data_IF_245100226982
#
_entry.id   IF_245100226982
#
_cell.length_a   1.000
_cell.length_b   1.000
_cell.length_c   1.000
_cell.angle_alpha   90.00
_cell.angle_beta   90.00
_cell.angle_gamma   90.00
#
_symmetry.space_group_name_H-M   'P 1'
#
loop_
_entity.id
_entity.type
_entity.pdbx_description
1 polymer ?
#
# COMPACT_ATOMS: atom_id res chain seq x y z
N UNK A 1 -4.61 -19.47 -8.42
CA UNK A 1 -6.07 -18.53 -9.18
C UNK A 1 -6.85 -18.51 -8.04
N UNK A 2 -6.84 -18.00 -7.45
CA UNK A 2 -8.30 -17.59 -6.23
C UNK A 2 -9.14 -15.83 -6.53
N UNK A 3 -9.78 -16.01 -7.73
CA UNK A 3 -10.71 -14.89 -7.89
C UNK A 3 -11.23 -14.40 -6.39
N UNK A 4 -11.08 -13.18 -5.87
CA UNK A 4 -11.77 -12.51 -5.26
C UNK A 4 -13.35 -13.44 -4.67
N UNK A 5 -13.51 -13.84 -3.69
CA UNK A 5 -14.86 -14.50 -3.50
C UNK A 5 -15.03 -13.28 -2.26
N UNK A 6 -16.50 -13.66 -1.46
CA UNK A 6 -17.12 -13.00 -0.73
C UNK A 6 -16.53 -13.51 0.49
N UNK A 7 -15.53 -14.48 0.51
CA UNK A 7 -14.79 -15.48 2.07
C UNK A 7 -13.31 -14.70 2.31
N UNK A 8 -13.11 -14.14 1.15
CA UNK A 8 -11.51 -12.88 0.57
C UNK A 8 -11.31 -12.34 1.08
N UNK A 9 -11.11 -11.59 2.37
CA UNK A 9 -11.10 -9.65 2.89
C UNK A 9 -9.61 -9.55 1.91
N UNK A 10 -9.59 -8.20 1.56
CA UNK A 10 -8.54 -7.27 0.66
C UNK A 10 -8.06 -6.29 1.60
N UNK A 11 -6.62 -6.57 2.44
CA UNK A 11 -5.89 -5.62 3.17
C UNK A 11 -5.28 -4.68 2.07
N UNK A 12 -5.52 -3.26 2.24
CA UNK A 12 -4.74 -2.44 1.14
C UNK A 12 -3.59 -2.05 1.84
N UNK A 13 -2.66 -2.01 1.76
CA UNK A 13 -1.54 -1.35 2.33
C UNK A 13 -0.59 -0.51 1.20
N UNK A 14 -0.67 0.86 2.24
CA UNK A 14 -0.16 1.99 1.24
C UNK A 14 1.41 2.27 2.27
N UNK A 15 2.15 2.31 1.17
CA UNK A 15 3.56 3.00 1.92
C UNK A 15 3.99 3.95 1.11
N UNK A 16 4.73 5.12 1.67
CA UNK A 16 5.48 6.31 1.15
C UNK A 16 6.75 6.00 2.16
N UNK A 17 7.50 5.70 1.18
CA UNK A 17 8.96 6.19 1.42
C UNK A 17 9.67 7.45 1.70
N UNK A 18 9.22 8.58 1.23
CA UNK A 18 9.58 9.54 0.58
C UNK A 18 10.47 9.52 -0.20
N UNK A 19 11.18 10.97 -0.32
CA UNK A 19 12.05 11.23 -1.38
C UNK A 19 13.68 10.74 -1.09
N UNK A 20 13.73 9.76 -2.44
CA UNK A 20 15.25 9.05 -2.03
C UNK A 20 16.25 10.11 -1.42
N UNK A 21 16.44 11.46 -1.57
CA UNK A 21 17.74 12.75 -1.61
C UNK A 21 17.43 12.88 -0.23
N UNK A 22 16.91 12.18 0.98
CA UNK A 22 16.96 12.24 2.28
C UNK A 22 17.11 10.65 3.39
N UNK A 23 17.33 9.73 2.36
CA UNK A 23 17.37 8.49 3.37
C UNK A 23 18.80 8.31 3.97
N UNK A 24 18.40 8.25 5.21
CA UNK A 24 19.64 7.46 6.11
C UNK A 24 19.02 6.09 6.02
N UNK A 25 19.98 5.56 6.82
CA UNK A 25 19.23 3.61 7.11
C UNK A 25 18.33 3.69 7.63
N UNK A 26 17.91 4.11 8.70
CA UNK A 26 16.60 3.84 9.33
C UNK A 26 15.27 3.84 8.49
N UNK A 27 15.71 4.62 7.16
CA UNK A 27 14.57 4.22 6.44
C UNK A 27 13.95 3.22 5.75
N UNK A 28 15.36 2.15 5.54
CA UNK A 28 15.02 0.53 5.01
C UNK A 28 14.43 -0.39 6.07
N UNK A 29 14.57 -0.13 7.16
CA UNK A 29 13.41 -0.99 8.63
C UNK A 29 12.23 -0.30 8.50
N UNK A 30 12.33 0.81 8.19
CA UNK A 30 10.47 1.10 7.76
C UNK A 30 9.56 0.19 7.35
N UNK A 31 9.89 -0.29 5.97
CA UNK A 31 8.77 -1.54 5.05
C UNK A 31 8.44 -2.22 5.73
N UNK A 32 9.53 -2.59 6.26
CA UNK A 32 9.97 -3.70 7.42
C UNK A 32 9.11 -4.15 7.94
N UNK A 33 9.43 -3.34 8.99
CA UNK A 33 8.25 -3.29 10.04
C UNK A 33 7.33 -2.86 10.28
N UNK A 34 6.85 -2.26 8.76
CA UNK A 34 4.75 -2.29 8.54
C UNK A 34 4.68 -3.43 7.83
N UNK A 35 5.51 -4.17 7.21
CA UNK A 35 4.69 -5.72 6.93
C UNK A 35 4.90 -6.45 7.85
N UNK A 36 5.85 -6.60 9.40
CA UNK A 36 5.49 -7.19 10.75
C UNK A 36 4.43 -6.88 10.95
N UNK A 37 3.91 -5.70 11.33
CA UNK A 37 2.41 -5.36 11.70
C UNK A 37 1.58 -5.63 11.04
N UNK A 38 1.35 -5.65 9.85
CA UNK A 38 0.24 -6.15 8.89
C UNK A 38 0.33 -7.92 9.49
N UNK A 39 1.23 -8.04 9.12
CA UNK A 39 1.52 -10.19 9.68
C UNK A 39 1.07 -10.52 10.70
N UNK A 40 1.43 -9.61 11.93
CA UNK A 40 1.09 -10.47 13.44
C UNK A 40 0.22 -9.93 13.33
N UNK A 41 -0.97 -8.82 12.97
CA UNK A 41 -1.93 -8.16 12.95
C UNK A 41 -3.40 -8.43 12.86
N UNK A 42 -2.96 -9.22 11.65
CA UNK A 42 -4.19 -9.41 10.82
C UNK A 42 -3.84 -10.90 10.32
N UNK A 43 -2.96 -11.28 9.76
CA UNK A 43 -2.28 -12.79 8.72
C UNK A 43 -1.97 -13.90 9.71
N UNK A 44 -2.48 -13.74 11.11
CA UNK A 44 -2.05 -15.13 12.00
C UNK A 44 -3.90 -15.63 12.09
N UNK A 45 -5.01 -14.99 12.15
CA UNK A 45 -6.47 -15.65 12.21
C UNK A 45 -6.53 -16.27 10.67
N UNK A 46 -7.86 -17.02 11.32
CA UNK A 46 -7.81 -18.63 10.22
C UNK A 46 -9.00 -17.65 8.74
N UNK A 47 -8.68 -16.55 8.48
CA UNK A 47 -9.59 -15.54 7.88
C UNK A 47 -8.45 -15.18 6.51
N UNK A 48 -8.88 -15.63 5.15
CA UNK A 48 -8.25 -15.90 4.23
C UNK A 48 -8.11 -14.16 3.70
N UNK A 49 -6.77 -13.70 3.61
CA UNK A 49 -6.54 -12.52 3.12
C UNK A 49 -5.59 -12.37 1.64
N UNK A 50 -6.27 -11.21 0.70
CA UNK A 50 -5.30 -10.90 -0.36
C UNK A 50 -4.99 -9.24 -0.15
N UNK A 51 -3.28 -8.89 -0.03
CA UNK A 51 -2.93 -7.98 0.07
C UNK A 51 -2.69 -6.94 -1.05
N UNK A 52 -3.25 -5.76 -1.34
CA UNK A 52 -2.90 -5.07 -2.56
C UNK A 52 -2.22 -3.96 -1.89
N UNK A 53 -1.43 -3.41 -2.21
CA UNK A 53 0.30 -2.58 -2.22
C UNK A 53 0.58 -1.93 -3.24
N UNK A 54 0.28 -0.66 -2.71
CA UNK A 54 0.75 0.66 -3.34
C UNK A 54 1.90 1.20 -2.46
N UNK A 55 3.05 2.19 -3.31
CA UNK A 55 3.97 2.18 -2.75
C UNK A 55 4.81 3.49 -3.70
N UNK A 56 5.54 4.50 -3.31
CA UNK A 56 6.18 5.13 -4.31
C UNK A 56 7.78 5.07 -4.49
N UNK A 57 7.69 3.68 -4.73
CA UNK A 57 8.99 2.70 -4.89
C UNK A 57 8.79 1.75 -5.55
N UNK A 58 9.27 0.69 -6.35
CA UNK A 58 9.21 -0.56 -6.54
C UNK A 58 9.43 -1.39 -6.27
N UNK A 59 10.72 -1.13 -5.33
CA UNK A 59 11.40 -2.09 -4.64
C UNK A 59 10.25 -2.27 -2.84
N UNK A 60 9.72 -1.47 -2.82
CA UNK A 60 9.38 -1.70 -1.60
C UNK A 60 7.85 -3.09 -2.03
N UNK A 61 7.38 -2.72 -3.51
CA UNK A 61 5.94 -3.80 -3.64
C UNK A 61 6.86 -5.15 -4.26
N UNK A 62 7.93 -4.92 -4.58
CA UNK A 62 8.63 -6.04 -4.82
C UNK A 62 9.04 -6.85 -3.35
N UNK A 63 9.41 -5.99 -2.29
CA UNK A 63 9.33 -6.57 -1.19
C UNK A 63 8.59 -7.22 -0.15
N UNK A 64 7.28 -6.72 -0.57
CA UNK A 64 6.01 -6.98 0.03
C UNK A 64 5.67 -8.18 -0.30
N UNK A 65 5.95 -8.51 -1.46
CA UNK A 65 5.27 -10.02 -2.50
C UNK A 65 6.55 -10.91 -1.89
N UNK A 66 7.80 -10.71 -1.81
CA UNK A 66 8.58 -11.55 -1.10
C UNK A 66 8.58 -11.92 0.22
N UNK A 67 7.94 -10.95 0.85
CA UNK A 67 7.48 -10.75 2.55
C UNK A 67 6.30 -12.21 2.37
N UNK A 68 5.34 -11.44 2.12
CA UNK A 68 4.10 -12.58 1.85
C UNK A 68 3.61 -13.62 1.25
N UNK A 69 4.88 -14.42 1.23
CA UNK A 69 4.77 -15.47 0.01
C UNK A 69 3.72 -16.36 0.19
N UNK A 70 3.00 -16.84 1.04
CA UNK A 70 1.80 -17.14 1.23
C UNK A 70 0.66 -17.00 1.21
N UNK A 71 0.45 -15.62 0.81
CA UNK A 71 -0.64 -14.62 0.27
C UNK A 71 -0.86 -14.18 -0.90
N UNK A 72 -1.81 -13.64 -1.68
CA UNK A 72 -2.11 -13.31 -2.86
C UNK A 72 -1.62 -11.99 -2.76
N UNK A 73 -0.44 -11.57 -2.95
CA UNK A 73 0.14 -9.74 -3.39
C UNK A 73 -0.27 -9.61 -4.59
N UNK A 74 -0.76 -8.38 -4.55
CA UNK A 74 -1.50 -8.14 -5.93
C UNK A 74 -1.10 -6.42 -5.65
N UNK A 75 -0.35 -5.61 -7.02
CA UNK A 75 0.17 -4.67 -7.32
C UNK A 75 0.44 -3.96 -8.24
N UNK A 76 0.45 -2.45 -8.58
CA UNK A 76 0.05 -1.84 -10.22
C UNK A 76 1.62 -1.76 -10.31
N UNK A 77 2.38 -2.26 -11.28
CA UNK A 77 3.81 -1.97 -11.27
C UNK A 77 4.09 -0.70 -12.27
N UNK A 78 3.14 -0.47 -12.48
CA UNK A 78 2.93 1.35 -13.41
C UNK A 78 2.82 2.86 -12.51
N UNK A 79 2.70 2.33 -10.98
CA UNK A 79 2.43 3.27 -10.34
C UNK A 79 3.12 3.85 -9.11
N UNK A 80 4.61 3.16 -9.67
CA UNK A 80 5.56 3.15 -8.74
C UNK A 80 6.25 4.51 -8.41
N UNK A 81 5.90 5.52 -9.15
CA UNK A 81 6.72 7.02 -9.43
C UNK A 81 5.97 8.22 -9.25
N UNK A 82 6.69 9.11 -8.40
CA UNK A 82 6.13 10.36 -8.56
C UNK A 82 5.79 10.93 -10.26
N UNK A 83 4.56 10.91 -10.04
CA UNK A 83 4.01 11.39 -11.13
C UNK A 83 4.10 13.37 -11.65
N UNK A 84 4.52 13.71 -10.44
CA UNK A 84 4.88 15.36 -10.76
C UNK A 84 6.46 15.24 -11.01
N UNK A 85 7.17 14.30 -11.00
CA UNK A 85 8.73 14.14 -11.37
C UNK A 85 8.97 13.85 -12.94
N UNK A 86 7.91 13.69 -13.64
CA UNK A 86 8.07 13.24 -14.87
C UNK A 86 7.64 14.26 -15.95
N UNK A 87 8.74 14.85 -17.16
CA UNK A 87 8.69 15.18 -18.06
C UNK A 87 7.78 14.69 -19.09
N UNK A 88 6.29 15.61 -19.06
CA UNK A 88 5.59 15.68 -20.51
C UNK A 88 4.84 14.40 -21.15
N UNK A 89 5.94 13.50 -21.47
CA UNK A 89 5.64 12.45 -22.70
C UNK A 89 4.76 11.47 -21.46
N UNK A 90 4.74 11.19 -20.52
CA UNK A 90 4.06 9.76 -19.44
C UNK A 90 3.58 10.27 -19.00
N UNK A 91 3.27 11.46 -18.31
CA UNK A 91 2.17 11.83 -17.32
C UNK A 91 0.74 11.72 -17.54
N UNK A 92 0.05 11.61 -18.09
CA UNK A 92 -1.41 10.69 -18.31
C UNK A 92 -1.51 9.53 -18.05
N UNK A 93 -0.45 8.16 -18.21
CA UNK A 93 -0.42 7.34 -18.14
C UNK A 93 -0.11 7.04 -16.63
N UNK A 94 0.82 7.83 -15.96
CA UNK A 94 1.13 7.72 -15.08
C UNK A 94 0.14 8.16 -13.91
N UNK A 95 -0.41 9.07 -14.35
CA UNK A 95 -1.71 9.63 -13.69
C UNK A 95 -2.80 8.69 -13.65
N UNK A 96 -3.21 8.36 -14.58
CA UNK A 96 -4.38 7.24 -14.27
C UNK A 96 -3.76 5.95 -13.90
N UNK A 97 -2.67 5.30 -13.64
CA UNK A 97 -2.41 4.60 -12.98
C UNK A 97 -2.20 5.08 -11.12
N UNK A 98 -1.58 5.78 -10.96
CA UNK A 98 -2.41 6.41 -9.62
C UNK A 98 -3.66 7.02 -9.31
N UNK A 99 -4.30 7.10 -9.89
CA UNK A 99 -5.61 7.06 -10.12
C UNK A 99 -6.69 6.01 -9.96
N UNK A 100 -6.31 4.98 -10.45
CA UNK A 100 -6.86 3.52 -10.37
C UNK A 100 -6.52 2.97 -9.30
N UNK A 101 -5.00 3.05 -8.70
CA UNK A 101 -4.18 2.63 -7.21
C UNK A 101 -5.06 3.10 -5.90
N UNK A 102 -5.45 4.25 -6.69
CA UNK A 102 -6.69 5.45 -5.54
C UNK A 102 -7.84 5.04 -5.61
N UNK A 103 -8.34 4.36 -6.28
CA UNK A 103 -9.27 3.78 -6.44
C UNK A 103 -9.76 2.73 -5.82
N UNK A 104 -9.00 2.05 -5.81
CA UNK A 104 -8.55 0.69 -5.62
C UNK A 104 -8.49 0.57 -4.28
N UNK A 105 -8.29 1.31 -3.57
CA UNK A 105 -7.67 1.46 -2.06
C UNK A 105 -8.94 1.75 -1.51
N UNK A 106 -10.25 2.58 -1.90
CA UNK A 106 -10.98 2.52 -1.30
C UNK A 106 -12.67 1.04 -1.47
N UNK A 107 -11.98 0.14 -2.08
CA UNK A 107 -12.78 -1.01 -1.94
C UNK A 107 -12.53 -1.91 -1.00
N UNK A 108 -11.61 -1.62 -0.12
CA UNK A 108 -10.52 -2.66 0.74
C UNK A 108 -11.66 -2.68 2.07
N UNK A 109 -11.45 -3.90 2.37
CA UNK A 109 -11.70 -4.09 3.68
C UNK A 109 -11.05 -4.03 5.04
N UNK A 110 -9.46 -3.92 5.05
CA UNK A 110 -8.82 -2.99 5.87
C UNK A 110 -7.77 -2.19 5.07
N UNK A 111 -7.69 -1.05 5.99
CA UNK A 111 -6.42 0.07 5.00
C UNK A 111 -5.58 -0.14 5.86
N UNK A 112 -4.25 -0.33 5.66
CA UNK A 112 -3.24 -0.03 6.33
C UNK A 112 -1.83 1.26 5.92
N UNK A 113 -1.80 1.93 6.24
CA UNK A 113 -1.23 3.34 5.35
C UNK A 113 -0.44 3.84 6.10
N UNK A 114 0.73 4.19 5.87
CA UNK A 114 1.84 5.08 5.48
C UNK A 114 1.01 6.56 6.03
N UNK A 115 1.76 7.54 7.24
CA UNK A 115 1.12 8.90 7.12
C UNK A 115 1.31 9.83 5.91
N UNK A 116 0.71 9.24 4.72
CA UNK A 116 0.62 9.84 3.68
C UNK A 116 -0.98 10.11 3.45
N UNK A 117 -0.86 11.85 2.74
CA UNK A 117 -1.94 12.68 1.91
C UNK A 117 -2.83 11.42 0.79
N UNK A 118 -1.92 10.70 0.27
CA UNK A 118 -2.27 9.92 -0.64
C UNK A 118 -3.43 8.44 -0.13
N UNK A 119 -2.93 8.15 0.67
CA UNK A 119 -2.88 6.60 1.51
C UNK A 119 -3.91 7.11 2.20
N UNK A 120 -4.41 8.17 3.27
CA UNK A 120 -4.98 8.74 4.37
C UNK A 120 -6.33 9.12 3.24
N UNK A 121 -6.18 9.87 2.29
CA UNK A 121 -7.58 10.43 1.55
C UNK A 121 -8.10 9.36 0.69
N UNK A 122 -7.68 7.98 0.45
CA UNK A 122 -8.14 7.29 -0.67
C UNK A 122 -8.86 6.28 0.67
N UNK A 123 -8.80 6.59 1.88
CA UNK A 123 -9.32 6.04 2.94
C UNK A 123 -10.92 6.55 2.85
N UNK A 124 -10.27 7.94 3.23
CA UNK A 124 -11.53 8.50 3.40
C UNK A 124 -12.82 8.58 2.59
N UNK A 125 -12.39 8.43 1.44
CA UNK A 125 -13.59 8.17 0.67
C UNK A 125 -13.86 6.75 0.62
N UNK A 126 -13.88 6.00 1.23
CA UNK A 126 -14.64 4.76 1.50
C UNK A 126 -16.23 4.81 2.28
N UNK A 127 -17.10 3.92 2.05
CA UNK A 127 -18.52 4.50 2.90
C UNK A 127 -18.41 4.44 4.31
N UNK A 128 -17.65 3.90 5.06
CA UNK A 128 -17.27 4.15 6.51
C UNK A 128 -15.72 4.20 6.69
N UNK A 129 -15.40 5.70 6.18
CA UNK A 129 -14.15 6.28 6.40
C UNK A 129 -13.13 5.84 7.04
N UNK A 130 -13.23 5.57 8.64
CA UNK A 130 -12.58 4.72 9.92
C UNK A 130 -12.17 3.54 9.88
N UNK A 131 -13.48 2.79 9.49
CA UNK A 131 -13.38 1.67 9.86
C UNK A 131 -12.41 0.30 9.64
N UNK A 132 -11.34 -0.19 10.42
CA UNK A 132 -10.47 -0.80 9.62
C UNK A 132 -9.55 0.27 9.21
N UNK A 133 -9.55 1.18 9.47
CA UNK A 133 -8.85 2.16 9.03
C UNK A 133 -7.27 1.97 9.80
N UNK A 134 -5.87 1.65 9.72
CA UNK A 134 -4.25 1.90 10.28
C UNK A 134 -3.49 2.36 9.57
N UNK A 135 -3.30 3.66 10.27
CA UNK A 135 -2.17 4.72 10.31
C UNK A 135 -1.26 4.27 11.11
N UNK A 136 0.17 4.05 10.17
CA UNK A 136 1.29 3.69 10.62
C UNK A 136 2.32 4.42 10.27
N UNK A 137 2.97 4.91 11.66
CA UNK A 137 3.26 6.11 11.76
C UNK A 137 4.72 5.92 12.65
N UNK A 138 5.97 6.28 12.50
CA UNK A 138 6.92 6.09 13.45
C UNK A 138 7.10 7.18 14.72
N UNK A 139 7.24 6.69 15.81
CA UNK A 139 7.22 7.53 17.19
C UNK A 139 7.64 8.95 16.69
N UNK A 140 8.36 9.17 15.77
CA UNK A 140 9.17 10.73 15.35
C UNK A 140 8.68 11.33 14.29
N UNK A 141 7.49 11.51 14.18
CA UNK A 141 6.79 11.83 12.88
C UNK A 141 5.81 13.06 13.44
#
# INVERSE_FOLDING_TARGET
KLKPSNKTKVICAQVRMGDPGHVGQAEQNASMNFWYFINNTFLNSSENYSIFVTADREEVKLEARNFFRLHNVVYNERSSFHVEKKTEKDGCNSLENVIFDFHLMQHCDIGVVSHSGFGIMSMWNRPDPFKDLYVYTKENQ
#
